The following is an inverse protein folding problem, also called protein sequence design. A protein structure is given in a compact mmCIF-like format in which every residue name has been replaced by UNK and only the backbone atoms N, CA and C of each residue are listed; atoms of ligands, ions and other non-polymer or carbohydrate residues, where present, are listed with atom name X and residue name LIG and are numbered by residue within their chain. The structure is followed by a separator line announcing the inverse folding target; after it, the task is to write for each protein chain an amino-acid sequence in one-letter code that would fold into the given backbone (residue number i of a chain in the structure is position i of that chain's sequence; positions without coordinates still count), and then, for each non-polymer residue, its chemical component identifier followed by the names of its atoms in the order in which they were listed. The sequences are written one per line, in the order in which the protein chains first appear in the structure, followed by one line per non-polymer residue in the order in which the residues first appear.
data_IF_186542734979
#
_entry.id   IF_186542734979
#
_cell.length_a   1.000
_cell.length_b   1.000
_cell.length_c   1.000
_cell.angle_alpha   90.00
_cell.angle_beta   90.00
_cell.angle_gamma   90.00
#
_symmetry.space_group_name_H-M   'P 1'
#
loop_
_entity.id
_entity.type
_entity.pdbx_description
1 polymer ?
#
# COMPACT_ATOMS: atom_id res chain seq x y z
N UNK A 1 -23.36 19.91 -0.96
CA UNK A 1 -21.74 20.20 -0.61
C UNK A 1 -21.22 18.75 -0.31
N UNK A 2 -20.40 18.02 -1.07
CA UNK A 2 -19.69 16.62 -0.50
C UNK A 2 -19.00 16.77 0.46
N UNK A 3 -19.28 16.38 1.78
CA UNK A 3 -18.16 16.00 2.46
C UNK A 3 -16.90 15.78 1.74
N UNK A 4 -15.76 16.71 2.30
CA UNK A 4 -14.41 16.24 1.64
C UNK A 4 -14.46 15.06 2.17
N UNK A 5 -13.81 13.75 1.21
CA UNK A 5 -13.69 12.37 1.88
C UNK A 5 -12.32 12.29 2.77
N UNK A 6 -12.67 12.09 3.60
CA UNK A 6 -11.49 11.96 4.88
C UNK A 6 -10.39 10.67 4.18
N UNK A 7 -9.85 10.70 3.98
CA UNK A 7 -8.46 9.79 3.27
C UNK A 7 -8.76 9.50 1.96
N UNK A 8 -7.57 10.11 1.52
CA UNK A 8 -7.25 9.27 0.36
C UNK A 8 -6.74 7.60 0.12
N UNK A 9 -6.58 7.17 1.44
CA UNK A 9 -6.13 5.93 1.11
C UNK A 9 -7.36 4.98 1.89
N UNK A 10 -7.62 3.74 1.20
CA UNK A 10 -8.19 2.77 0.72
C UNK A 10 -8.54 1.73 2.29
N UNK A 11 -8.98 2.37 2.91
CA UNK A 11 -9.16 1.88 4.27
C UNK A 11 -9.98 0.53 4.65
N UNK A 12 -11.08 0.44 3.48
CA UNK A 12 -11.96 -0.17 3.96
C UNK A 12 -12.02 -1.66 2.56
N UNK A 13 -11.20 -1.42 1.47
CA UNK A 13 -10.74 -2.35 0.78
C UNK A 13 -11.98 -2.01 -0.58
N UNK A 14 -12.66 -1.36 -0.03
CA UNK A 14 -14.49 -1.04 -1.08
C UNK A 14 -13.60 -0.75 -2.67
N UNK A 15 -14.31 -1.62 -3.41
CA UNK A 15 -14.07 -1.61 -4.67
C UNK A 15 -12.31 -1.75 -5.20
N UNK A 16 -11.71 -2.60 -4.40
CA UNK A 16 -9.98 -3.27 -4.92
C UNK A 16 -10.51 -3.77 -5.58
N UNK A 17 -9.23 -4.14 -6.74
CA UNK A 17 -8.96 -4.63 -7.54
C UNK A 17 -9.12 -6.00 -7.59
N UNK A 18 -9.07 -7.33 -8.28
CA UNK A 18 -9.32 -8.54 -7.28
C UNK A 18 -8.57 -9.46 -8.51
N UNK A 19 -7.93 -8.79 -9.74
CA UNK A 19 -7.14 -9.41 -10.48
C UNK A 19 -5.57 -9.30 -10.20
N UNK A 20 -5.21 -8.83 -9.39
CA UNK A 20 -4.56 -8.65 -8.39
C UNK A 20 -3.27 -7.26 -9.26
N UNK A 21 -4.41 -6.64 -10.18
CA UNK A 21 -3.53 -5.35 -10.23
C UNK A 21 -3.29 -4.57 -9.11
N UNK A 22 -2.74 -2.79 -9.88
CA UNK A 22 -2.13 -1.98 -8.57
C UNK A 22 -3.60 -1.06 -8.37
N UNK A 23 -4.17 -0.86 -7.16
CA UNK A 23 -5.20 -0.32 -6.87
C UNK A 23 -4.66 1.37 -6.59
N UNK A 24 -4.51 1.79 -7.98
CA UNK A 24 -3.79 3.56 -8.23
C UNK A 24 -4.95 4.20 -8.20
N UNK A 25 -4.69 5.37 -7.43
CA UNK A 25 -5.79 6.48 -7.37
C UNK A 25 -5.08 7.80 -7.92
N UNK A 26 -5.96 8.72 -8.24
CA UNK A 26 -5.00 10.14 -8.92
C UNK A 26 -4.42 11.10 -7.57
N UNK A 27 -4.35 11.03 -6.60
CA UNK A 27 -3.54 11.25 -5.37
C UNK A 27 -3.02 10.53 -4.75
N UNK A 28 -1.60 10.08 -5.09
CA UNK A 28 -0.62 8.85 -4.47
C UNK A 28 0.21 9.57 -3.83
N UNK A 29 0.06 10.63 -2.64
CA UNK A 29 0.71 11.17 -1.81
C UNK A 29 1.26 10.05 -0.77
N UNK A 30 0.53 9.30 -0.58
CA UNK A 30 0.59 7.97 0.74
C UNK A 30 0.69 6.69 -0.31
N UNK A 31 2.15 6.43 0.06
CA UNK A 31 1.82 4.77 -0.53
C UNK A 31 1.75 2.93 1.08
N UNK A 32 1.44 2.35 0.39
CA UNK A 32 1.07 1.54 1.53
C UNK A 32 2.30 0.54 1.70
N UNK A 33 2.73 0.90 2.54
CA UNK A 33 3.79 -0.54 2.63
C UNK A 33 3.49 -1.64 3.73
N UNK A 34 3.85 -2.88 3.58
CA UNK A 34 3.67 -4.64 3.54
C UNK A 34 4.81 -5.03 4.45
N UNK A 35 4.69 -5.55 5.85
CA UNK A 35 5.59 -7.03 6.11
C UNK A 35 6.00 -6.31 6.98
N UNK A 36 6.04 -5.30 7.16
CA UNK A 36 7.22 -4.27 8.77
C UNK A 36 8.54 -4.58 8.77
N UNK A 37 9.08 -4.52 9.57
CA UNK A 37 10.84 -4.11 9.56
C UNK A 37 11.29 -4.80 10.47
N UNK A 38 12.54 -4.88 10.90
CA UNK A 38 13.40 -5.58 11.99
C UNK A 38 13.05 -4.77 13.51
N UNK A 39 12.51 -3.40 13.06
CA UNK A 39 12.18 -2.57 14.25
C UNK A 39 11.24 -2.49 14.16
N UNK A 40 10.25 -3.45 13.99
CA UNK A 40 8.71 -3.29 13.93
C UNK A 40 8.13 -3.98 15.19
N UNK A 41 7.31 -3.66 16.16
CA UNK A 41 6.73 -4.53 17.21
C UNK A 41 5.91 -5.42 16.05
N UNK A 42 5.29 -6.75 16.92
CA UNK A 42 5.01 -7.84 16.34
C UNK A 42 3.10 -7.48 15.49
N UNK A 43 2.85 -6.90 16.13
CA UNK A 43 1.44 -5.87 15.57
C UNK A 43 1.47 -5.59 14.21
N UNK A 44 2.66 -4.89 14.00
CA UNK A 44 2.77 -4.46 12.79
C UNK A 44 3.46 -5.37 11.65
N UNK A 45 3.41 -6.08 11.87
CA UNK A 45 4.24 -7.22 10.87
C UNK A 45 3.31 -8.50 10.61
N UNK A 46 2.10 -8.50 10.67
CA UNK A 46 0.72 -9.24 10.26
C UNK A 46 0.94 -9.23 9.08
N UNK A 47 0.40 -9.90 8.45
CA UNK A 47 0.03 -10.14 6.64
C UNK A 47 -0.57 -9.11 6.17
N UNK A 48 -1.98 -9.03 7.01
CA UNK A 48 -2.76 -7.94 6.42
C UNK A 48 -2.77 -6.67 7.20
N UNK A 49 -1.54 -6.32 7.63
CA UNK A 49 -1.30 -4.86 7.99
C UNK A 49 -1.13 -4.12 7.07
N UNK A 50 -1.17 -3.09 7.50
CA UNK A 50 -1.16 -1.66 6.25
C UNK A 50 -0.39 -0.20 6.31
N UNK A 51 0.86 -0.39 6.55
CA UNK A 51 1.09 1.22 7.15
C UNK A 51 0.90 2.27 5.90
N UNK A 52 0.22 3.15 6.30
CA UNK A 52 -0.16 4.63 5.59
C UNK A 52 -0.06 5.71 5.89
N UNK A 53 1.29 5.64 6.71
CA UNK A 53 1.62 7.03 7.51
C UNK A 53 2.66 7.14 6.51
N UNK A 54 3.20 7.32 5.43
CA UNK A 54 4.56 7.14 4.53
C UNK A 54 4.04 7.91 3.49
N UNK A 55 4.37 9.61 2.96
CA UNK A 55 4.15 10.09 1.90
C UNK A 55 5.38 9.41 1.07
N UNK A 56 5.23 9.62 -0.29
CA UNK A 56 6.21 9.46 -1.02
C UNK A 56 7.46 10.20 -1.42
N UNK A 57 8.40 9.85 -1.40
CA UNK A 57 9.91 10.25 -0.66
C UNK A 57 10.61 9.96 0.53
N UNK A 58 9.41 9.93 1.61
CA UNK A 58 10.34 9.34 2.84
C UNK A 58 10.96 7.93 2.78
N UNK A 59 12.02 8.09 3.10
CA UNK A 59 12.89 7.30 3.31
C UNK A 59 13.98 7.03 4.22
N UNK A 60 13.87 5.45 4.57
CA UNK A 60 13.91 4.79 6.31
C UNK A 60 15.05 3.49 5.72
N UNK A 61 16.43 3.59 6.48
CA UNK A 61 17.28 2.06 6.62
C UNK A 61 16.05 0.73 6.69
N UNK A 62 15.20 0.92 6.80
CA UNK A 62 14.39 -0.72 7.49
C UNK A 62 13.17 -0.72 6.70
N UNK A 63 13.06 0.57 5.28
CA UNK A 63 12.37 0.16 4.03
C UNK A 63 12.63 -0.39 3.10
N UNK A 64 12.16 -0.85 1.95
CA UNK A 64 12.57 -1.47 1.10
C UNK A 64 11.50 -2.11 0.46
N UNK A 65 11.68 -2.79 -0.70
CA UNK A 65 11.02 -3.03 -2.01
C UNK A 65 11.05 -4.66 -2.30
N UNK A 66 10.29 -5.02 -3.04
CA UNK A 66 10.00 -6.43 -3.53
C UNK A 66 10.07 -5.79 -5.26
N UNK A 67 10.62 -6.63 -5.58
CA UNK A 67 10.01 -6.93 -7.45
C UNK A 67 9.62 -7.75 -7.74
N UNK A 68 8.38 -7.55 -9.21
CA UNK A 68 7.60 -8.88 -9.13
C UNK A 68 7.90 -8.67 -11.21
N UNK A 69 8.16 -9.76 -11.64
CA UNK A 69 8.02 -9.77 -12.88
C UNK A 69 6.66 -10.67 -13.76
N UNK A 70 6.26 -9.59 -14.47
CA UNK A 70 4.78 -9.55 -15.25
C UNK A 70 4.80 -10.83 -16.13
N UNK A 71 5.10 -11.99 -15.77
CA UNK A 71 4.88 -13.18 -17.04
C UNK A 71 3.61 -13.00 -17.49
N UNK A 72 3.61 -12.19 -18.64
CA UNK A 72 1.97 -12.08 -19.87
C UNK A 72 1.57 -13.44 -20.12
N UNK A 73 0.98 -14.00 -19.67
CA UNK A 73 0.29 -15.04 -20.29
C UNK A 73 -0.85 -14.68 -21.52
N UNK A 74 0.39 -15.43 -22.56
CA UNK A 74 -0.81 -15.43 -23.91
C UNK A 74 -2.07 -16.69 -23.79
N UNK A 75 -3.08 -16.22 -24.02
CA UNK A 75 -4.38 -17.15 -23.96
C UNK A 75 -3.85 -17.33 -25.46
#
# INVERSE_FOLDING_TARGET
IKPPSLLPNHHRYKNAPRDGSAWLTNDNDYQILRGGSWYSIPNLCRSAYRNLNFRRGFYSDYYGFRVVCGAGRTL
#
